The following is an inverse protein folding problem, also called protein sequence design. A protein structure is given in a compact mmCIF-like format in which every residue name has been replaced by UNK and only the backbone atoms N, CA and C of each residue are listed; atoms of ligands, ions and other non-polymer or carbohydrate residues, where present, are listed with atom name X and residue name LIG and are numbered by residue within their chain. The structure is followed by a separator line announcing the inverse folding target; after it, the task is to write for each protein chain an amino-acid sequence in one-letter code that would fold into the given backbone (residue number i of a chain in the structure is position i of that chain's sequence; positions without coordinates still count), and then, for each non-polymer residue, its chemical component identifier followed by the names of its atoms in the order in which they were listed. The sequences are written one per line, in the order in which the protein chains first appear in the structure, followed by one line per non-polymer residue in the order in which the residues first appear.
data_IF_884454698652
#
_entry.id   IF_884454698652
#
_cell.length_a   1.000
_cell.length_b   1.000
_cell.length_c   1.000
_cell.angle_alpha   90.00
_cell.angle_beta   90.00
_cell.angle_gamma   90.00
#
_symmetry.space_group_name_H-M   'P 1'
#
loop_
_entity.id
_entity.type
_entity.pdbx_description
1 polymer ?
#
# COMPACT_ATOMS: atom_id res chain seq x y z
N UNK A 1 -30.49 26.00 19.45
CA UNK A 1 -30.24 24.62 18.54
C UNK A 1 -28.98 24.04 19.17
N UNK A 2 -29.04 22.91 20.04
CA UNK A 2 -27.88 22.11 19.93
C UNK A 2 -27.89 20.79 19.34
N UNK A 3 -28.14 20.88 17.50
CA UNK A 3 -27.62 19.60 17.12
C UNK A 3 -26.55 19.56 17.43
N UNK A 4 -25.55 17.80 17.76
CA UNK A 4 -24.60 17.88 17.75
C UNK A 4 -24.07 16.36 17.40
N UNK A 5 -22.78 15.55 17.05
CA UNK A 5 -22.38 15.08 16.50
C UNK A 5 -21.73 13.96 17.49
N UNK A 6 -21.86 12.92 17.67
CA UNK A 6 -21.09 12.29 19.22
C UNK A 6 -20.12 11.34 18.35
N UNK A 7 -20.60 10.21 17.42
CA UNK A 7 -19.21 9.78 16.27
C UNK A 7 -20.32 8.69 15.05
N UNK A 8 -18.92 8.66 14.42
CA UNK A 8 -19.39 8.19 13.06
C UNK A 8 -18.50 7.07 12.89
N UNK A 9 -19.29 5.70 12.54
CA UNK A 9 -18.32 4.53 12.24
C UNK A 9 -18.66 4.25 10.76
N UNK A 10 -17.39 3.83 9.87
CA UNK A 10 -17.30 3.42 8.67
C UNK A 10 -17.37 1.94 8.94
N UNK A 11 -16.41 1.20 9.75
CA UNK A 11 -16.80 -0.38 9.74
C UNK A 11 -18.01 -0.35 11.01
N UNK A 12 -19.48 -0.91 10.28
CA UNK A 12 -21.12 -1.56 10.83
C UNK A 12 -21.71 -2.21 9.66
N UNK A 13 -22.30 -3.33 10.31
CA UNK A 13 -21.82 -4.56 11.56
C UNK A 13 -20.85 -5.22 10.56
N UNK A 14 -19.90 -6.07 11.66
CA UNK A 14 -18.98 -7.11 11.15
C UNK A 14 -19.29 -7.91 10.73
N UNK A 15 -20.03 -8.33 9.90
CA UNK A 15 -20.46 -9.30 9.14
C UNK A 15 -21.13 -9.38 7.95
N UNK A 16 -21.20 -8.23 7.43
CA UNK A 16 -21.97 -7.40 5.92
C UNK A 16 -20.73 -6.77 5.08
N UNK A 17 -20.23 -7.73 4.66
CA UNK A 17 -18.60 -7.87 3.72
C UNK A 17 -18.23 -6.92 2.97
N UNK A 18 -19.44 -6.13 2.63
CA UNK A 18 -19.55 -5.68 1.07
C UNK A 18 -19.69 -3.83 1.14
N UNK A 19 -20.60 -3.30 2.41
CA UNK A 19 -21.07 -2.45 2.86
C UNK A 19 -20.08 -1.14 3.15
N UNK A 20 -19.07 -1.70 4.19
CA UNK A 20 -18.85 -0.80 5.49
C UNK A 20 -16.58 -1.12 5.18
N UNK A 21 -16.08 -0.19 5.83
CA UNK A 21 -14.52 -0.48 5.64
C UNK A 21 -14.24 -1.76 6.69
N UNK A 22 -12.76 -1.51 5.83
CA UNK A 22 -12.02 -3.20 6.22
C UNK A 22 -11.68 -2.60 8.18
N UNK A 23 -11.23 -4.07 8.33
CA UNK A 23 -10.95 -4.32 9.89
C UNK A 23 -9.21 -3.39 9.25
N UNK A 24 -9.11 -2.71 10.27
CA UNK A 24 -7.38 -2.02 10.26
C UNK A 24 -6.95 -1.98 11.33
N UNK A 25 -5.73 -1.65 11.72
CA UNK A 25 -4.73 -1.00 12.81
C UNK A 25 -3.84 0.13 12.32
N UNK A 26 -3.79 1.02 13.51
CA UNK A 26 -2.92 2.06 12.57
C UNK A 26 -1.54 1.37 12.22
N UNK A 27 -0.61 0.39 13.04
CA UNK A 27 0.32 -0.17 13.42
C UNK A 27 0.39 -1.69 13.93
N UNK A 28 1.41 -2.15 14.23
CA UNK A 28 2.09 -3.56 14.92
C UNK A 28 0.91 -3.28 16.70
N UNK A 29 1.34 -2.09 17.12
CA UNK A 29 0.64 -2.20 18.37
C UNK A 29 -0.44 -1.34 18.67
N UNK A 30 -1.10 -1.01 17.47
CA UNK A 30 -2.14 -0.10 17.63
C UNK A 30 -3.33 -0.17 16.98
N UNK A 31 -4.13 -0.43 17.34
CA UNK A 31 -5.70 -1.29 16.30
C UNK A 31 -6.62 0.12 16.57
N UNK A 32 -7.15 -0.05 15.34
CA UNK A 32 -8.08 1.02 15.17
C UNK A 32 -9.41 0.39 15.67
N UNK A 33 -10.21 1.32 16.54
CA UNK A 33 -11.43 1.03 17.07
C UNK A 33 -12.51 1.68 16.69
N UNK A 34 -13.44 0.94 16.47
CA UNK A 34 -14.62 1.77 16.47
C UNK A 34 -15.73 1.96 17.70
N UNK A 35 -16.63 3.31 17.19
CA UNK A 35 -16.46 4.17 16.30
C UNK A 35 -15.24 5.08 15.66
N UNK A 36 -14.57 5.14 14.50
CA UNK A 36 -13.44 5.31 14.13
C UNK A 36 -13.56 7.15 14.63
N UNK A 37 -14.66 7.63 13.98
CA UNK A 37 -14.61 9.00 14.73
C UNK A 37 -15.57 9.11 16.00
N UNK A 38 -15.25 9.73 17.16
CA UNK A 38 -15.93 9.77 18.30
C UNK A 38 -15.64 11.68 19.05
N UNK A 39 -16.65 11.96 19.52
CA UNK A 39 -16.61 13.40 20.40
C UNK A 39 -16.72 12.40 21.39
N UNK A 40 -16.12 13.17 22.69
CA UNK A 40 -16.78 13.55 23.93
C UNK A 40 -15.99 14.82 24.52
N UNK A 41 -16.52 15.42 25.46
CA UNK A 41 -16.47 16.62 26.05
C UNK A 41 -15.20 17.16 26.16
N UNK A 42 -13.87 16.81 26.42
CA UNK A 42 -12.69 17.54 26.26
C UNK A 42 -11.63 16.30 24.79
N UNK A 43 -12.35 15.91 23.80
CA UNK A 43 -11.06 14.93 23.11
C UNK A 43 -12.34 14.35 21.73
N UNK A 44 -11.66 15.05 20.70
CA UNK A 44 -12.24 14.63 19.21
C UNK A 44 -11.04 13.03 18.72
N UNK A 45 -11.43 12.00 18.64
CA UNK A 45 -10.73 11.26 18.66
C UNK A 45 -11.21 10.78 16.48
N UNK A 46 -9.73 10.55 15.66
CA UNK A 46 -10.57 10.20 14.56
C UNK A 46 -9.34 9.73 14.28
N UNK A 47 -9.92 8.33 13.90
CA UNK A 47 -9.25 6.83 12.92
C UNK A 47 -9.67 6.54 12.03
N UNK A 48 -8.26 5.97 11.25
CA UNK A 48 -8.25 5.72 9.56
C UNK A 48 -9.33 4.80 8.90
N UNK A 49 -10.00 5.30 7.85
CA UNK A 49 -10.82 3.50 7.60
C UNK A 49 -9.88 3.02 5.93
N UNK A 50 -10.60 2.21 5.57
CA UNK A 50 -10.11 1.25 4.41
C UNK A 50 -11.33 1.05 3.56
N UNK A 51 -11.68 1.14 2.61
CA UNK A 51 -12.46 0.86 1.55
C UNK A 51 -11.77 0.07 0.23
N UNK A 52 -12.22 -1.27 -0.26
CA UNK A 52 -12.63 -2.18 -1.49
C UNK A 52 -13.08 -1.57 -2.73
N UNK A 53 -12.34 -0.55 -3.57
CA UNK A 53 -13.17 -0.37 -4.23
C UNK A 53 -14.03 -1.05 -5.36
N UNK A 54 -12.78 -2.55 -5.64
CA UNK A 54 -13.21 -3.60 -6.51
C UNK A 54 -14.90 -4.13 -6.13
N UNK A 55 -15.41 -4.20 -5.02
CA UNK A 55 -16.78 -4.29 -4.32
C UNK A 55 -17.54 -2.93 -3.86
N UNK A 56 -17.17 -1.92 -4.38
CA UNK A 56 -17.90 -1.07 -4.76
C UNK A 56 -18.18 -0.74 -6.13
N UNK A 57 -17.75 -1.50 -7.11
CA UNK A 57 -17.88 -1.51 -8.04
C UNK A 57 -19.42 -1.77 -8.52
N UNK A 58 -19.70 -3.25 -8.01
CA UNK A 58 -20.88 -4.10 -7.93
C UNK A 58 -22.14 -3.08 -7.48
N UNK A 59 -22.03 -1.90 -6.58
CA UNK A 59 -23.21 -0.90 -6.24
C UNK A 59 -22.60 -0.10 -5.50
N UNK A 60 -22.74 0.94 -5.68
CA UNK A 60 -22.51 2.32 -5.26
C UNK A 60 -23.40 2.88 -3.99
N UNK A 61 -25.09 2.53 -4.12
CA UNK A 61 -25.80 2.87 -3.01
C UNK A 61 -25.38 2.34 -1.93
N UNK A 62 -24.62 1.42 -2.11
CA UNK A 62 -24.48 0.47 -1.06
C UNK A 62 -23.05 1.19 0.34
N UNK A 63 -22.32 2.10 -0.12
CA UNK A 63 -21.49 2.72 0.89
C UNK A 63 -22.24 3.28 1.97
N UNK A 64 -21.75 2.68 3.08
CA UNK A 64 -22.83 3.15 4.76
C UNK A 64 -21.98 3.73 5.45
N UNK A 65 -22.53 4.40 6.59
CA UNK A 65 -21.49 4.79 7.50
C UNK A 65 -23.07 5.05 8.57
N UNK A 66 -22.65 4.97 9.57
CA UNK A 66 -22.98 4.29 11.02
C UNK A 66 -22.86 5.70 11.92
N UNK A 67 -23.99 6.67 12.15
CA UNK A 67 -23.77 8.03 13.24
C UNK A 67 -24.69 7.93 14.08
N UNK A 68 -23.74 8.61 15.09
CA UNK A 68 -24.49 8.86 16.41
C UNK A 68 -24.64 10.60 16.90
N UNK A 69 -26.21 10.88 16.66
CA UNK A 69 -26.21 12.34 17.06
C UNK A 69 -27.06 12.43 18.06
N UNK A 70 -27.45 13.75 18.39
CA UNK A 70 -27.75 13.93 20.03
C UNK A 70 -27.94 15.63 19.47
N UNK A 71 -29.63 15.93 20.21
CA UNK A 71 -30.40 17.31 20.21
C UNK A 71 -30.18 17.56 21.41
N UNK A 72 -29.89 18.66 22.17
CA UNK A 72 -29.93 18.82 23.63
C UNK A 72 -31.50 19.75 23.37
N UNK A 73 -32.04 20.16 22.44
CA UNK A 73 -33.25 21.27 21.95
C UNK A 73 -34.55 19.97 21.91
N UNK A 74 -35.28 20.41 23.17
CA UNK A 74 -36.71 19.98 23.41
C UNK A 74 -37.78 19.94 22.17
N UNK A 75 -37.38 20.94 21.47
CA UNK A 75 -38.34 21.51 20.94
C UNK A 75 -38.12 20.96 19.37
N UNK A 76 -36.90 20.11 18.65
CA UNK A 76 -36.57 19.74 17.73
C UNK A 76 -36.82 18.21 17.90
N UNK A 77 -38.11 18.19 17.71
CA UNK A 77 -38.68 16.42 17.00
C UNK A 77 -37.44 15.45 15.98
N UNK A 78 -37.43 16.40 14.98
CA UNK A 78 -36.99 16.00 14.04
C UNK A 78 -36.45 16.88 13.36
N UNK A 79 -34.95 16.55 12.37
CA UNK A 79 -34.19 17.35 11.43
C UNK A 79 -34.45 16.37 10.19
N UNK A 80 -33.92 17.24 8.74
CA UNK A 80 -33.59 16.56 7.85
C UNK A 80 -31.66 16.36 7.99
N UNK A 81 -30.85 15.74 8.30
CA UNK A 81 -29.72 15.51 8.59
C UNK A 81 -28.59 15.14 7.47
N UNK A 82 -27.85 16.13 6.76
CA UNK A 82 -26.56 15.84 5.83
C UNK A 82 -25.51 15.65 5.90
N UNK A 83 -24.23 15.65 4.76
CA UNK A 83 -23.31 16.49 5.31
C UNK A 83 -22.36 16.73 3.83
N UNK A 84 -21.95 17.68 3.71
CA UNK A 84 -21.24 17.96 2.52
C UNK A 84 -20.04 18.20 2.71
N UNK A 85 -19.06 17.51 1.63
CA UNK A 85 -17.76 17.53 1.52
C UNK A 85 -17.27 18.42 1.39
N UNK A 86 -16.33 19.24 2.33
CA UNK A 86 -15.29 20.40 1.79
C UNK A 86 -14.08 19.40 1.02
N UNK A 87 -13.66 19.90 0.36
CA UNK A 87 -12.40 19.59 -0.29
C UNK A 87 -11.84 21.07 -0.93
N UNK A 88 -10.77 20.98 -0.66
CA UNK A 88 -9.81 21.77 -1.67
C UNK A 88 -8.84 21.50 -3.39
N UNK A 89 -9.45 19.92 -3.03
CA UNK A 89 -9.03 19.46 -4.83
C UNK A 89 -10.11 18.27 -5.16
N UNK A 90 -10.39 18.03 -6.15
CA UNK A 90 -11.16 16.76 -6.39
C UNK A 90 -10.32 15.46 -6.43
N UNK A 91 -8.98 15.62 -5.93
CA UNK A 91 -8.51 14.46 -5.23
C UNK A 91 -9.19 13.89 -3.93
N UNK A 92 -9.37 15.18 -3.12
CA UNK A 92 -10.25 15.17 -1.35
C UNK A 92 -11.37 14.33 -1.35
N UNK A 93 -12.37 14.60 -2.92
CA UNK A 93 -13.71 14.43 -2.85
C UNK A 93 -14.27 12.94 -2.80
N UNK A 94 -14.48 12.51 -1.42
CA UNK A 94 -14.86 11.03 -0.43
C UNK A 94 -16.20 10.98 -1.41
N UNK A 95 -16.97 12.43 -1.71
CA UNK A 95 -18.25 12.11 -1.57
C UNK A 95 -19.31 12.53 -0.42
N UNK A 96 -20.89 12.79 -0.36
CA UNK A 96 -21.40 13.54 0.35
C UNK A 96 -22.28 12.49 1.01
N UNK A 97 -22.31 12.73 2.21
CA UNK A 97 -23.81 11.78 3.26
C UNK A 97 -25.12 12.33 2.53
N UNK A 98 -25.67 11.68 2.41
CA UNK A 98 -27.21 11.82 1.84
C UNK A 98 -27.87 11.95 2.90
N UNK A 99 -28.66 13.28 2.07
CA UNK A 99 -29.61 13.82 3.41
C UNK A 99 -30.87 12.79 3.63
N UNK A 100 -30.94 12.62 5.53
CA UNK A 100 -31.83 12.00 5.70
C UNK A 100 -32.55 12.11 7.03
N UNK A 101 -34.03 12.30 7.24
CA UNK A 101 -34.68 12.48 8.34
C UNK A 101 -34.56 11.78 9.19
N UNK A 102 -34.26 12.18 10.45
CA UNK A 102 -33.54 11.76 11.92
C UNK A 102 -34.34 12.11 13.07
N UNK A 103 -35.26 11.76 14.00
CA UNK A 103 -35.94 11.63 14.75
C UNK A 103 -35.06 11.75 16.30
N UNK A 104 -35.47 12.53 16.75
CA UNK A 104 -35.09 12.68 18.40
C UNK A 104 -35.95 12.89 19.31
N UNK A 105 -36.58 11.65 19.50
CA UNK A 105 -37.59 11.48 20.42
C UNK A 105 -37.28 12.08 22.08
N UNK A 106 -36.32 11.88 22.78
CA UNK A 106 -35.52 11.91 23.81
C UNK A 106 -35.03 13.54 23.69
N UNK A 107 -34.58 14.70 23.99
CA UNK A 107 -33.87 15.25 23.93
C UNK A 107 -32.63 14.81 25.01
N UNK A 108 -31.23 15.26 24.72
CA UNK A 108 -30.17 14.39 25.16
C UNK A 108 -30.00 13.39 24.83
N UNK A 109 -30.45 12.29 24.39
CA UNK A 109 -30.47 10.61 24.18
C UNK A 109 -29.44 10.63 22.43
N UNK A 110 -28.77 9.96 22.63
CA UNK A 110 -28.15 9.86 21.20
C UNK A 110 -29.24 9.06 20.00
N UNK A 111 -28.72 9.43 19.25
CA UNK A 111 -29.92 8.79 18.14
C UNK A 111 -28.95 7.56 16.93
N UNK A 112 -28.65 6.70 16.73
CA UNK A 112 -27.86 6.30 15.55
C UNK A 112 -28.49 6.31 14.55
N UNK A 113 -28.07 6.72 13.25
CA UNK A 113 -28.85 6.19 12.17
C UNK A 113 -28.03 6.21 11.26
N UNK A 114 -28.38 5.15 10.13
CA UNK A 114 -27.44 4.54 9.02
C UNK A 114 -27.34 5.51 8.18
N UNK A 115 -26.26 6.07 7.21
CA UNK A 115 -26.69 6.87 6.24
C UNK A 115 -25.73 6.49 4.93
N UNK A 116 -25.92 7.07 3.68
CA UNK A 116 -25.47 6.47 2.59
C UNK A 116 -24.38 7.67 1.92
N UNK A 117 -23.67 7.19 0.78
CA UNK A 117 -23.00 8.10 0.27
C UNK A 117 -23.61 8.77 -1.08
N UNK A 118 -23.10 9.39 -1.62
CA UNK A 118 -23.40 9.70 -2.72
C UNK A 118 -22.08 11.00 -3.29
N UNK A 119 -22.27 11.04 -4.88
CA UNK A 119 -20.95 12.11 -5.69
C UNK A 119 -19.44 11.83 -5.09
N UNK A 120 -19.34 10.48 -5.00
CA UNK A 120 -18.21 9.55 -4.44
C UNK A 120 -17.45 9.48 -5.63
N UNK A 121 -16.19 10.16 -6.09
CA UNK A 121 -14.92 9.63 -6.54
C UNK A 121 -14.05 8.43 -6.50
N UNK A 122 -14.88 7.48 -6.01
CA UNK A 122 -13.77 6.22 -5.56
C UNK A 122 -13.44 5.25 -6.25
N UNK A 123 -14.08 5.58 -7.21
CA UNK A 123 -13.76 4.48 -8.56
C UNK A 123 -13.24 5.46 -9.38
N UNK A 124 -13.25 6.98 -9.94
CA UNK A 124 -12.93 7.51 -10.59
C UNK A 124 -11.39 8.04 -10.42
N UNK A 125 -10.96 8.03 -9.44
CA UNK A 125 -9.13 8.10 -8.89
C UNK A 125 -8.73 6.52 -8.45
N UNK A 126 -9.41 5.56 -8.15
CA UNK A 126 -8.56 4.34 -8.30
C UNK A 126 -7.55 4.52 -6.88
N UNK A 127 -6.86 3.74 -6.34
CA UNK A 127 -6.02 3.65 -5.01
C UNK A 127 -5.67 5.17 -4.72
N UNK A 128 -6.06 5.60 -3.82
CA UNK A 128 -6.28 6.98 -3.16
C UNK A 128 -6.28 6.84 -1.76
N UNK A 129 -5.91 8.06 -0.59
CA UNK A 129 -6.28 8.17 0.29
C UNK A 129 -6.85 9.77 0.48
N UNK A 130 -7.46 10.18 0.76
CA UNK A 130 -8.51 10.83 0.92
C UNK A 130 -8.05 11.66 2.95
N UNK A 131 -8.28 12.67 2.46
CA UNK A 131 -8.52 13.48 4.12
C UNK A 131 -9.40 14.30 3.27
N UNK A 132 -10.51 13.71 3.98
CA UNK A 132 -11.75 13.74 4.39
C UNK A 132 -12.69 14.79 5.30
N UNK A 133 -12.91 16.09 5.08
CA UNK A 133 -13.72 17.18 5.80
C UNK A 133 -14.92 17.26 5.53
N UNK A 134 -16.24 17.00 6.28
CA UNK A 134 -17.07 17.13 6.45
C UNK A 134 -18.39 18.27 7.42
N UNK A 135 -18.85 19.05 6.51
CA UNK A 135 -19.49 19.87 6.79
C UNK A 135 -21.00 19.63 7.03
N UNK A 136 -21.28 19.14 8.65
CA UNK A 136 -22.83 18.65 8.76
C UNK A 136 -23.83 19.48 9.07
N UNK A 137 -24.63 19.53 8.26
CA UNK A 137 -25.84 20.38 8.27
C UNK A 137 -26.91 19.66 8.73
N UNK A 138 -28.06 20.36 9.57
CA UNK A 138 -29.51 19.92 9.20
C UNK A 138 -30.35 20.90 9.09
N UNK A 139 -31.76 20.71 8.43
CA UNK A 139 -32.98 21.00 8.48
C UNK A 139 -33.69 21.13 9.08
N UNK A 140 -34.76 21.77 10.05
CA UNK A 140 -35.79 21.47 10.67
C UNK A 140 -37.25 20.68 9.66
N UNK A 141 -37.28 22.02 8.18
CA UNK A 141 -38.27 21.64 7.63
C UNK A 141 -38.14 20.53 6.36
N UNK A 142 -36.48 20.30 6.25
CA UNK A 142 -35.94 19.90 5.10
C UNK A 142 -35.91 19.80 3.72
N UNK A 143 -36.34 21.71 3.58
CA UNK A 143 -36.02 22.17 2.41
C UNK A 143 -35.04 22.95 1.93
N UNK A 144 -34.15 22.59 0.66
CA UNK A 144 -33.24 22.76 0.16
C UNK A 144 -32.38 24.18 0.53
N UNK A 145 -33.36 25.06 1.03
CA UNK A 145 -32.41 26.54 1.10
C UNK A 145 -32.49 26.84 2.89
N UNK A 146 -32.62 25.55 3.74
CA UNK A 146 -32.99 25.86 5.17
C UNK A 146 -31.62 24.95 5.51
N UNK A 147 -30.46 24.50 5.14
CA UNK A 147 -29.84 23.84 5.78
C UNK A 147 -29.30 24.77 6.53
N UNK A 148 -28.40 24.32 7.67
CA UNK A 148 -27.97 25.02 8.91
C UNK A 148 -26.54 24.06 9.33
N UNK A 149 -25.39 24.27 9.00
CA UNK A 149 -23.99 23.89 9.74
C UNK A 149 -24.75 23.53 11.03
N UNK A 150 -24.34 22.77 11.66
CA UNK A 150 -24.00 22.33 13.27
C UNK A 150 -22.92 21.91 14.01
N UNK A 151 -21.95 20.90 12.66
CA UNK A 151 -21.00 20.26 13.03
C UNK A 151 -19.32 20.39 11.50
N UNK A 152 -18.71 19.95 12.40
CA UNK A 152 -17.04 19.49 11.52
C UNK A 152 -16.79 17.85 11.73
N UNK A 153 -16.47 17.46 10.72
CA UNK A 153 -15.44 16.22 11.08
C UNK A 153 -14.96 16.04 10.08
N UNK A 154 -13.39 14.92 10.26
CA UNK A 154 -12.14 15.00 9.57
C UNK A 154 -11.84 13.71 9.45
N UNK A 155 -11.76 13.06 8.50
CA UNK A 155 -11.30 11.88 8.21
C UNK A 155 -10.00 11.37 7.55
N UNK A 156 -9.24 10.37 7.76
CA UNK A 156 -8.42 9.67 6.86
C UNK A 156 -8.94 8.56 6.12
N UNK A 157 -9.38 8.06 4.64
CA UNK A 157 -10.01 7.09 4.18
C UNK A 157 -9.12 6.56 3.09
N UNK A 158 -8.65 5.14 3.09
CA UNK A 158 -8.19 5.05 1.92
C UNK A 158 -8.99 4.14 1.13
N UNK A 159 -8.61 4.04 -0.30
CA UNK A 159 -9.56 3.05 -1.04
C UNK A 159 -8.48 2.08 -1.54
N UNK A 160 -8.88 0.85 -1.90
CA UNK A 160 -7.78 0.00 -1.97
C UNK A 160 -8.39 -0.71 -3.45
N UNK A 161 -7.76 -1.56 -4.64
CA UNK A 161 -8.28 -2.09 -5.40
C UNK A 161 -9.42 -3.57 -5.17
N UNK A 162 -8.76 -4.49 -4.20
CA UNK A 162 -9.34 -5.52 -3.74
C UNK A 162 -8.73 -6.07 -1.90
N UNK A 163 -10.01 -6.74 -2.14
CA UNK A 163 -9.55 -7.43 -0.64
C UNK A 163 -7.69 -7.44 -0.18
N UNK A 164 -7.28 -7.06 0.70
CA UNK A 164 -5.47 -6.89 1.05
C UNK A 164 -5.89 -8.80 1.34
N UNK A 165 -4.33 -9.05 0.67
CA UNK A 165 -4.01 -10.65 0.76
C UNK A 165 -2.97 -10.70 1.57
N UNK A 166 -2.55 -11.93 1.59
CA UNK A 166 -1.45 -12.51 2.84
C UNK A 166 0.07 -11.33 2.35
N UNK A 167 0.59 -11.01 3.58
CA UNK A 167 0.76 -11.51 4.74
C UNK A 167 -0.73 -10.63 5.77
N UNK A 168 -1.27 -9.78 4.83
CA UNK A 168 -2.55 -9.54 5.78
C UNK A 168 -3.82 -10.32 5.59
N UNK A 169 -4.16 -10.40 7.05
CA UNK A 169 -5.43 -11.61 6.84
C UNK A 169 -6.22 -10.42 7.71
N UNK A 170 -7.70 -10.56 7.61
CA UNK A 170 -8.90 -10.55 8.13
C UNK A 170 -9.92 -10.91 9.25
N UNK A 171 -9.22 -11.16 10.04
CA UNK A 171 -9.54 -12.08 11.62
C UNK A 171 -9.68 -11.15 12.35
N UNK A 172 -10.60 -10.60 12.90
CA UNK A 172 -10.78 -9.83 13.84
C UNK A 172 -9.72 -10.17 14.87
N UNK A 173 -9.27 -9.21 15.24
CA UNK A 173 -7.93 -8.71 16.32
C UNK A 173 -6.92 -9.63 15.85
N UNK A 174 -6.75 -10.01 15.00
CA UNK A 174 -5.14 -10.40 14.19
C UNK A 174 -4.07 -9.42 14.09
N UNK A 175 -2.97 -9.62 13.94
CA UNK A 175 -1.74 -8.72 14.56
C UNK A 175 -1.41 -8.73 12.29
N UNK A 176 -1.37 -9.11 11.73
CA UNK A 176 -1.75 -8.93 10.57
C UNK A 176 -2.97 -8.51 9.65
N UNK A 177 -3.76 -7.61 10.58
CA UNK A 177 -4.54 -6.86 9.79
C UNK A 177 -3.91 -5.84 9.36
N UNK A 178 -4.39 -5.32 8.15
CA UNK A 178 -3.84 -4.00 7.27
C UNK A 178 -3.19 -3.02 7.91
N UNK A 179 -2.23 -2.37 8.42
CA UNK A 179 -1.83 -1.42 8.93
C UNK A 179 -2.35 -0.02 8.18
N UNK A 180 -2.94 0.89 8.57
CA UNK A 180 -2.99 2.15 8.11
C UNK A 180 -1.51 3.15 7.69
N UNK A 181 -0.31 2.91 8.34
CA UNK A 181 1.02 3.28 8.13
C UNK A 181 1.54 2.54 6.80
N UNK A 182 1.52 1.29 6.61
CA UNK A 182 1.58 1.08 5.26
C UNK A 182 0.22 1.44 4.16
N UNK A 183 -0.79 1.30 4.36
CA UNK A 183 -1.85 1.75 3.38
C UNK A 183 -1.39 3.20 2.83
N UNK A 184 -0.36 4.35 3.97
CA UNK A 184 -0.37 6.22 3.56
C UNK A 184 1.02 5.63 2.51
N UNK A 185 1.95 4.30 2.86
CA UNK A 185 2.97 4.95 1.86
C UNK A 185 2.41 4.11 -0.01
N UNK A 186 2.01 2.93 0.10
CA UNK A 186 1.04 1.95 -1.09
C UNK A 186 0.23 3.16 -1.33
N UNK A 187 -0.91 3.49 -1.35
CA UNK A 187 -1.52 4.45 -1.57
C UNK A 187 -0.97 6.10 -2.08
N UNK A 188 -0.10 6.52 -1.59
CA UNK A 188 0.90 7.39 -2.18
C UNK A 188 1.86 6.71 -3.28
N UNK A 189 2.17 5.66 -3.21
CA UNK A 189 2.63 5.23 -4.37
C UNK A 189 2.28 4.84 -5.56
N UNK A 190 1.42 4.19 -4.95
CA UNK A 190 0.64 3.56 -6.59
C UNK A 190 -1.21 4.47 -6.58
N UNK A 191 -0.99 6.17 -6.20
CA UNK A 191 -1.89 6.96 -6.40
C UNK A 191 -2.70 6.80 -8.19
N UNK A 192 -3.83 6.60 -7.90
CA UNK A 192 -4.19 6.73 -9.39
C UNK A 192 -4.54 5.21 -9.67
N UNK A 193 -3.92 3.58 -9.43
CA UNK A 193 -3.94 2.77 -9.93
C UNK A 193 -5.41 1.89 -9.88
N UNK A 194 -5.59 1.87 -11.41
CA UNK A 194 -6.94 1.41 -11.50
C UNK A 194 -6.88 -0.23 -11.41
N UNK A 195 -5.97 -1.03 -11.51
CA UNK A 195 -5.88 -2.09 -11.43
C UNK A 195 -4.58 -2.91 -10.65
N UNK A 196 -4.97 -4.32 -10.28
CA UNK A 196 -3.96 -4.74 -9.51
C UNK A 196 -2.26 -4.33 -10.58
N UNK A 197 -2.21 -5.18 -11.43
CA UNK A 197 -0.75 -4.58 -11.98
C UNK A 197 -0.18 -3.59 -12.34
N UNK A 198 -0.99 -2.49 -13.08
CA UNK A 198 -0.96 -1.25 -12.11
C UNK A 198 -0.43 -0.39 -11.19
N UNK A 199 -0.99 -0.94 -9.90
CA UNK A 199 -0.53 -0.99 -8.54
C UNK A 199 1.00 -1.37 -8.58
N UNK A 200 1.02 -2.92 -8.33
CA UNK A 200 2.17 -3.43 -8.30
C UNK A 200 3.17 -3.33 -9.01
N UNK A 201 2.76 -1.89 -10.42
CA UNK A 201 4.58 -1.77 -11.37
C UNK A 201 4.51 -0.43 -10.52
N UNK A 202 3.68 0.66 -9.94
CA UNK A 202 3.93 1.46 -9.21
C UNK A 202 4.61 1.72 -7.84
N UNK A 203 4.35 -0.09 -7.28
CA UNK A 203 4.75 0.16 -6.08
C UNK A 203 6.28 -0.45 -6.17
N UNK A 204 6.45 -1.11 -7.43
CA UNK A 204 8.18 -1.76 -7.56
C UNK A 204 8.49 -0.77 -7.96
N UNK A 205 8.43 0.24 -8.97
CA UNK A 205 9.32 1.90 -9.22
C UNK A 205 9.12 2.63 -7.82
N UNK A 206 8.38 2.79 -7.33
CA UNK A 206 8.89 3.71 -6.32
C UNK A 206 9.48 3.01 -4.89
N UNK A 207 9.82 1.42 -5.14
CA UNK A 207 10.80 0.85 -3.65
C UNK A 207 11.81 1.18 -4.76
N UNK A 208 12.00 1.10 -5.92
CA UNK A 208 13.35 0.90 -6.55
C UNK A 208 13.81 2.72 -6.57
N UNK A 209 12.90 3.75 -6.14
CA UNK A 209 13.50 4.56 -6.41
C UNK A 209 13.57 5.16 -5.02
N UNK A 210 13.28 4.80 -4.48
CA UNK A 210 14.12 5.08 -3.02
C UNK A 210 15.49 4.91 -2.97
N UNK A 211 16.09 4.56 -3.78
CA UNK A 211 17.89 4.61 -3.84
C UNK A 211 18.05 5.77 -4.91
N UNK A 212 17.11 6.81 -5.30
CA UNK A 212 17.38 8.12 -5.79
C UNK A 212 16.77 8.97 -4.83
N UNK A 213 16.40 8.96 -3.37
CA UNK A 213 16.17 9.63 -2.51
C UNK A 213 17.37 9.95 -1.83
N UNK A 214 18.40 11.17 -1.81
CA UNK A 214 19.32 11.14 -1.11
C UNK A 214 19.00 11.78 0.53
N UNK A 215 19.53 11.40 1.41
CA UNK A 215 19.25 11.80 2.79
C UNK A 215 20.44 12.38 3.66
N UNK A 216 20.52 13.42 4.14
CA UNK A 216 21.44 13.82 5.01
C UNK A 216 22.15 12.77 5.94
N UNK A 217 23.55 12.79 6.37
CA UNK A 217 23.89 11.75 7.27
C UNK A 217 24.82 12.07 8.55
N UNK A 218 25.35 13.45 7.80
CA UNK A 218 25.85 14.01 9.10
C UNK A 218 25.67 15.90 8.84
N UNK A 219 26.52 16.37 10.07
CA UNK A 219 26.27 17.47 9.78
C UNK A 219 27.06 18.26 9.17
N UNK A 220 28.11 17.75 8.45
CA UNK A 220 28.79 18.35 7.39
C UNK A 220 28.28 18.01 6.11
N UNK A 221 27.09 17.56 5.88
CA UNK A 221 26.45 17.52 3.90
C UNK A 221 26.73 16.17 3.62
N UNK A 222 27.63 15.68 4.08
CA UNK A 222 27.60 13.91 3.65
C UNK A 222 25.95 13.25 3.39
N UNK A 223 25.38 12.52 2.08
CA UNK A 223 24.46 12.39 1.68
C UNK A 223 24.74 10.64 0.79
N UNK A 224 23.58 10.03 1.27
CA UNK A 224 23.92 8.88 1.28
C UNK A 224 22.13 8.40 0.62
N UNK A 225 21.98 7.82 -0.20
CA UNK A 225 20.72 7.17 -0.70
C UNK A 225 19.81 6.71 0.56
N UNK A 226 18.55 7.09 0.58
CA UNK A 226 17.31 6.42 1.30
C UNK A 226 17.67 4.99 1.25
N UNK A 227 17.76 4.00 0.39
CA UNK A 227 17.82 2.95 0.03
C UNK A 227 18.88 2.09 -0.92
N UNK A 228 19.94 1.25 -0.04
CA UNK A 228 20.78 1.33 -1.39
C UNK A 228 20.97 -0.78 -1.03
N UNK A 229 21.37 -1.22 -2.49
CA UNK A 229 21.87 -2.73 -2.20
C UNK A 229 23.09 -3.25 -1.38
N UNK A 230 22.54 -4.13 -0.51
CA UNK A 230 24.01 -4.03 0.50
C UNK A 230 25.02 -4.88 -0.24
N UNK A 231 26.18 -4.19 -0.63
CA UNK A 231 27.40 -4.55 -1.02
C UNK A 231 28.51 -4.43 -0.31
N UNK A 232 28.30 -3.70 0.41
CA UNK A 232 29.32 -3.92 1.82
C UNK A 232 29.46 -5.05 2.51
N UNK A 233 28.21 -5.90 2.91
CA UNK A 233 28.09 -6.98 3.67
C UNK A 233 27.67 -7.89 2.72
N UNK A 234 28.08 -8.30 1.51
CA UNK A 234 27.85 -9.24 0.82
C UNK A 234 26.40 -9.66 0.30
N UNK A 235 25.52 -8.74 0.71
CA UNK A 235 24.14 -8.83 0.36
C UNK A 235 23.21 -9.50 1.62
N UNK A 236 23.38 -9.12 2.84
CA UNK A 236 23.11 -9.36 3.67
C UNK A 236 21.43 -8.71 3.43
N UNK A 237 20.32 -9.56 4.55
CA UNK A 237 19.55 -9.16 4.50
C UNK A 237 18.83 -8.01 5.95
N UNK A 238 18.52 -7.05 5.68
CA UNK A 238 18.45 -6.13 7.09
C UNK A 238 17.11 -5.92 7.68
N UNK A 239 16.05 -6.06 7.02
CA UNK A 239 15.08 -6.15 7.28
C UNK A 239 13.97 -7.31 7.25
N UNK A 240 14.71 -8.06 7.29
CA UNK A 240 14.12 -9.51 7.58
C UNK A 240 15.23 -10.42 9.33
N UNK A 241 14.04 -10.89 9.67
CA UNK A 241 14.35 -11.60 10.88
C UNK A 241 13.83 -13.12 10.44
N UNK A 242 14.17 -13.94 11.19
CA UNK A 242 13.66 -15.76 11.28
C UNK A 242 12.72 -15.31 9.91
N UNK A 243 12.67 -15.18 8.93
CA UNK A 243 11.75 -14.76 7.99
C UNK A 243 10.43 -14.77 8.38
N UNK A 244 10.56 -13.77 9.31
CA UNK A 244 9.73 -12.14 9.31
C UNK A 244 9.81 -11.07 8.76
N UNK A 245 9.43 -10.21 7.85
CA UNK A 245 9.74 -8.53 7.38
C UNK A 245 9.45 -7.83 8.67
N UNK A 246 10.46 -7.43 9.00
CA UNK A 246 10.53 -5.98 10.17
C UNK A 246 10.07 -5.03 9.41
N UNK A 247 8.25 -5.11 9.02
CA UNK A 247 7.83 -3.67 8.61
C UNK A 247 7.96 -2.29 9.32
N UNK A 248 8.01 -2.90 10.60
CA UNK A 248 7.77 -1.71 11.38
C UNK A 248 9.52 -0.77 11.24
N UNK A 249 10.53 -1.23 11.34
CA UNK A 249 12.07 -1.03 11.18
C UNK A 249 12.04 -0.34 9.98
N UNK A 250 11.42 -0.78 8.38
CA UNK A 250 11.10 -0.13 7.34
C UNK A 250 10.32 0.75 7.25
N UNK A 251 9.35 1.06 7.95
CA UNK A 251 8.45 2.37 8.30
C UNK A 251 9.17 3.26 8.91
N UNK A 252 10.01 3.16 9.51
CA UNK A 252 11.00 3.71 10.63
C UNK A 252 12.11 4.72 9.34
N UNK A 253 12.29 3.48 8.54
CA UNK A 253 13.41 4.37 7.35
C UNK A 253 12.85 5.24 6.33
N UNK A 254 11.66 4.73 5.96
CA UNK A 254 11.15 6.20 5.14
C UNK A 254 10.46 7.13 5.87
N UNK A 255 10.39 7.35 7.23
CA UNK A 255 10.47 8.78 7.78
C UNK A 255 11.41 9.00 8.40
N UNK A 256 12.93 8.57 8.45
CA UNK A 256 14.02 9.08 8.92
C UNK A 256 14.15 9.19 9.77
N UNK A 257 13.60 7.92 10.58
CA UNK A 257 13.81 7.45 12.37
C UNK A 257 14.43 6.30 11.94
N UNK A 258 14.74 6.14 13.54
CA UNK A 258 16.21 4.93 13.95
C UNK A 258 15.48 3.68 13.72
N UNK A 259 16.00 3.06 12.18
CA UNK A 259 15.81 2.21 11.72
C UNK A 259 16.82 0.89 11.72
N UNK A 260 17.31 0.04 10.91
CA UNK A 260 17.92 -0.83 10.39
C UNK A 260 19.01 -0.59 9.42
N UNK A 261 18.94 0.63 8.92
CA UNK A 261 19.95 1.09 8.06
C UNK A 261 19.54 1.10 6.84
N UNK A 262 20.07 2.00 5.79
CA UNK A 262 19.94 1.90 4.50
C UNK A 262 20.03 0.63 3.35
N UNK A 263 21.15 -0.35 4.10
CA UNK A 263 20.86 -1.36 3.28
C UNK A 263 20.02 -2.35 2.93
N UNK A 264 20.11 -3.12 1.80
CA UNK A 264 18.71 -3.90 1.67
C UNK A 264 19.28 -5.21 0.92
N UNK A 265 18.34 -6.34 0.79
CA UNK A 265 19.22 -7.04 -0.57
C UNK A 265 17.86 -7.71 -1.06
N UNK A 266 17.79 -8.44 -1.99
CA UNK A 266 16.78 -8.92 -2.66
C UNK A 266 15.78 -9.72 -2.16
N UNK A 267 16.13 -10.08 -0.91
CA UNK A 267 14.77 -10.70 0.06
C UNK A 267 14.05 -9.36 0.63
N UNK A 268 15.13 -9.04 0.74
CA UNK A 268 14.05 -7.55 1.48
C UNK A 268 13.33 -6.94 0.29
N UNK A 269 13.74 -6.63 -0.67
CA UNK A 269 13.22 -5.68 -1.61
C UNK A 269 11.65 -6.79 -2.21
N UNK A 270 12.03 -7.86 -2.14
CA UNK A 270 10.70 -8.75 -2.32
C UNK A 270 9.80 -8.66 -1.19
N UNK A 271 10.42 -8.80 -0.01
CA UNK A 271 9.62 -9.03 1.14
C UNK A 271 8.47 -7.07 0.81
N UNK A 272 9.59 -6.27 0.62
CA UNK A 272 8.93 -4.74 0.85
C UNK A 272 7.72 -4.80 -0.65
N UNK A 273 8.57 -4.83 -1.55
CA UNK A 273 7.42 -4.71 -2.63
C UNK A 273 5.48 -5.90 -2.52
N UNK A 274 5.99 -6.91 -2.16
CA UNK A 274 4.95 -7.92 -2.29
C UNK A 274 3.91 -7.67 -0.90
N UNK A 275 4.73 -6.79 0.38
CA UNK A 275 3.51 -6.43 1.49
C UNK A 275 3.43 -5.17 1.21
N UNK A 276 3.48 -4.63 0.47
CA UNK A 276 3.07 -2.81 0.00
C UNK A 276 2.10 -3.14 -1.29
N UNK A 277 2.32 -4.08 -2.16
CA UNK A 277 1.24 -4.27 -3.25
C UNK A 277 0.33 -4.89 -2.63
N UNK A 278 0.22 -5.95 -2.12
CA UNK A 278 -0.76 -6.87 -1.16
C UNK A 278 -1.46 -6.33 -0.44
N UNK A 279 -1.18 -5.31 0.07
CA UNK A 279 -2.21 -3.95 0.93
C UNK A 279 -3.06 -3.71 0.09
N UNK A 280 -3.04 -3.53 -1.48
CA UNK A 280 -3.96 -2.89 -1.96
C UNK A 280 -4.54 -4.28 -2.64
N UNK A 281 -4.35 -5.26 -2.36
CA UNK A 281 -5.10 -6.23 -3.10
C UNK A 281 -4.36 -7.14 -4.37
N UNK A 282 -2.72 -6.89 -4.74
CA UNK A 282 -2.03 -7.26 -6.06
C UNK A 282 -1.66 -8.80 -5.74
N UNK A 283 -1.89 -9.62 -4.64
CA UNK A 283 -1.29 -10.97 -4.83
C UNK A 283 -0.26 -11.35 -4.97
N UNK A 284 0.49 -11.14 -4.85
CA UNK A 284 2.24 -10.54 -5.09
C UNK A 284 2.85 -12.09 -3.75
N UNK A 285 3.51 -13.19 -4.08
CA UNK A 285 4.27 -13.73 -3.86
C UNK A 285 5.58 -13.50 -4.07
N UNK A 286 6.86 -14.08 -2.84
CA UNK A 286 8.04 -14.01 -3.04
C UNK A 286 8.73 -15.16 -2.99
N UNK A 287 9.17 -14.80 -4.33
CA UNK A 287 9.88 -16.27 -5.15
C UNK A 287 11.19 -15.97 -5.71
N UNK A 288 12.07 -17.23 -4.86
CA UNK A 288 13.26 -17.27 -4.72
C UNK A 288 14.30 -18.03 -6.31
N UNK A 289 14.79 -17.67 -6.57
CA UNK A 289 15.17 -18.44 -7.53
C UNK A 289 17.12 -18.60 -7.45
N UNK A 290 17.88 -19.22 -8.17
CA UNK A 290 19.07 -19.83 -7.74
C UNK A 290 19.06 -21.50 -6.70
N UNK A 291 20.30 -21.42 -6.91
CA UNK A 291 20.42 -23.14 -6.00
C UNK A 291 21.27 -23.00 -4.81
N UNK A 292 21.95 -21.39 -4.32
CA UNK A 292 22.08 -21.86 -3.43
C UNK A 292 23.52 -21.36 -3.52
N UNK A 293 24.50 -21.07 -2.48
CA UNK A 293 25.83 -20.61 -2.48
C UNK A 293 27.17 -21.75 -3.05
N UNK A 294 26.36 -23.25 -3.15
CA UNK A 294 26.94 -24.02 -3.59
C UNK A 294 27.17 -24.18 -5.42
N UNK A 295 26.27 -23.29 -5.56
CA UNK A 295 25.61 -23.31 -6.94
C UNK A 295 25.03 -21.93 -7.59
N UNK A 296 26.00 -21.36 -7.14
CA UNK A 296 25.27 -19.77 -8.39
C UNK A 296 25.25 -19.80 -9.58
N UNK A 297 24.40 -18.92 -9.47
CA UNK A 297 24.15 -18.47 -11.46
C UNK A 297 25.38 -17.43 -11.90
N UNK A 298 25.68 -16.68 -12.56
CA UNK A 298 26.22 -15.39 -13.04
C UNK A 298 25.15 -14.73 -13.72
N UNK A 299 25.63 -13.12 -13.63
CA UNK A 299 24.89 -12.58 -14.01
C UNK A 299 25.39 -11.79 -15.08
N UNK A 300 24.53 -10.94 -15.91
CA UNK A 300 24.45 -9.98 -16.84
C UNK A 300 24.96 -8.67 -16.02
N UNK A 301 25.13 -7.59 -16.87
CA UNK A 301 25.28 -6.19 -16.29
C UNK A 301 23.79 -5.94 -15.78
N UNK A 302 23.74 -5.35 -14.81
CA UNK A 302 22.41 -5.11 -13.50
C UNK A 302 22.61 -3.54 -13.44
N UNK A 303 21.72 -2.63 -13.11
CA UNK A 303 21.68 -1.25 -11.85
C UNK A 303 21.05 -1.89 -10.30
N UNK A 304 22.23 -1.90 -9.51
CA UNK A 304 21.10 -2.32 -8.35
C UNK A 304 20.38 -1.02 -7.55
N UNK A 305 19.57 -0.81 -6.60
CA UNK A 305 18.93 -0.17 -6.18
C UNK A 305 20.46 0.97 -5.28
N UNK A 306 19.42 2.04 -5.08
CA UNK A 306 21.17 2.75 -4.67
C UNK A 306 22.00 3.11 -5.67
N UNK A 307 22.26 2.91 -6.79
CA UNK A 307 23.22 2.94 -7.24
C UNK A 307 22.82 4.24 -8.51
N UNK A 308 23.99 4.94 -8.68
CA UNK A 308 23.56 6.19 -9.54
C UNK A 308 23.03 5.19 -11.39
N UNK A 309 22.62 6.49 -11.66
CA UNK A 309 21.72 6.18 -13.01
C UNK A 309 22.44 5.61 -14.49
N UNK A 310 22.78 4.47 -15.17
CA UNK A 310 23.70 4.08 -15.70
C UNK A 310 25.19 3.74 -15.17
N UNK A 311 25.05 3.40 -14.42
CA UNK A 311 25.99 2.49 -13.05
C UNK A 311 25.97 1.06 -13.52
N UNK A 312 26.20 0.42 -14.60
CA UNK A 312 25.91 -0.87 -14.79
C UNK A 312 27.06 -1.74 -14.53
N UNK A 313 26.64 -2.95 -13.43
CA UNK A 313 27.56 -3.39 -13.30
C UNK A 313 26.87 -5.13 -12.91
N UNK A 314 28.08 -5.83 -12.90
CA UNK A 314 27.87 -7.53 -12.57
C UNK A 314 27.78 -7.63 -10.95
N UNK A 315 26.38 -7.53 -10.70
CA UNK A 315 26.36 -7.55 -9.04
C UNK A 315 26.89 -6.77 -8.41
N UNK A 316 27.60 -7.33 -7.31
CA UNK A 316 28.73 -6.02 -6.01
C UNK A 316 30.19 -6.91 -6.89
N UNK A 317 30.54 -5.55 -7.81
CA UNK A 317 32.15 -5.96 -7.99
C UNK A 317 32.90 -6.48 -6.76
N UNK A 318 33.67 -7.41 -6.79
CA UNK A 318 34.68 -7.64 -5.63
C UNK A 318 33.72 -8.36 -4.52
N UNK A 319 32.48 -8.39 -4.12
CA UNK A 319 31.76 -8.94 -3.44
C UNK A 319 31.15 -9.79 -3.41
N UNK A 320 30.16 -9.78 -4.61
CA UNK A 320 29.25 -11.06 -4.93
C UNK A 320 29.28 -10.55 -6.38
N UNK A 321 29.71 -10.73 -7.39
CA UNK A 321 30.17 -11.16 -8.90
C UNK A 321 29.20 -11.94 -9.56
N UNK A 322 27.82 -12.85 -8.14
CA UNK A 322 26.77 -13.89 -8.74
C UNK A 322 26.06 -13.95 -7.92
N UNK A 323 25.28 -14.53 -8.20
CA UNK A 323 23.79 -14.61 -7.36
C UNK A 323 23.80 -16.38 -6.75
N UNK A 324 23.93 -16.68 -5.91
CA UNK A 324 23.80 -17.30 -5.03
C UNK A 324 22.06 -17.95 -4.82
N UNK A 325 21.68 -17.19 -5.09
CA UNK A 325 20.04 -16.64 -5.08
C UNK A 325 19.66 -15.26 -5.07
N UNK A 326 18.50 -15.54 -6.06
CA UNK A 326 17.35 -13.95 -6.15
C UNK A 326 16.58 -14.44 -5.78
N UNK A 327 15.49 -13.55 -4.65
CA UNK A 327 14.04 -13.27 -4.17
C UNK A 327 13.16 -11.84 -5.10
N UNK A 328 12.50 -12.21 -5.51
CA UNK A 328 11.28 -11.15 -6.25
C UNK A 328 9.94 -11.11 -5.50
N UNK A 329 9.20 -10.08 -6.27
CA UNK A 329 8.02 -10.30 -6.10
C UNK A 329 7.59 -10.35 -7.36
N UNK A 330 6.33 -11.72 -7.40
CA UNK A 330 6.07 -12.77 -8.15
C UNK A 330 4.29 -12.83 -8.49
N UNK A 331 3.93 -12.83 -9.56
CA UNK A 331 2.70 -13.01 -9.76
C UNK A 331 2.20 -14.16 -10.81
N UNK A 332 1.29 -15.13 -10.58
CA UNK A 332 0.96 -16.27 -11.27
C UNK A 332 1.99 -17.71 -10.43
N UNK A 333 1.93 -18.84 -11.41
CA UNK A 333 2.51 -19.71 -11.01
C UNK A 333 4.43 -19.56 -10.98
N UNK A 334 4.87 -19.89 -9.99
CA UNK A 334 6.93 -19.83 -9.99
C UNK A 334 7.32 -20.86 -11.62
N UNK A 335 6.67 -20.18 -12.40
CA UNK A 335 7.40 -21.22 -13.80
C UNK A 335 7.70 -19.94 -15.33
N UNK A 336 8.19 -20.41 -16.04
CA UNK A 336 8.33 -19.11 -17.41
C UNK A 336 7.33 -18.42 -17.88
N UNK A 337 5.81 -18.66 -17.43
CA UNK A 337 4.86 -17.81 -17.49
C UNK A 337 4.71 -16.92 -16.37
N UNK A 338 5.33 -16.47 -15.13
CA UNK A 338 5.28 -15.73 -13.73
C UNK A 338 5.72 -14.63 -14.62
N UNK A 339 5.25 -13.76 -13.76
CA UNK A 339 5.22 -12.50 -14.09
C UNK A 339 6.35 -11.70 -12.91
N UNK A 340 7.20 -11.08 -12.63
CA UNK A 340 8.37 -10.63 -12.14
C UNK A 340 8.11 -9.20 -12.16
N UNK A 341 8.27 -8.63 -10.49
CA UNK A 341 8.15 -7.16 -9.89
C UNK A 341 9.27 -7.31 -9.41
N UNK A 342 9.85 -6.88 -9.78
CA UNK A 342 11.90 -6.23 -8.93
C UNK A 342 11.89 -5.44 -8.93
N UNK A 343 12.02 -4.87 -7.80
CA UNK A 343 12.28 -3.26 -6.73
C UNK A 343 14.05 -3.23 -6.28
N UNK A 344 14.46 -4.70 -6.68
CA UNK A 344 15.82 -4.30 -6.00
C UNK A 344 17.21 -3.89 -7.29
N UNK A 345 16.75 -4.21 -8.88
CA UNK A 345 17.56 -4.00 -9.82
C UNK A 345 16.81 -3.66 -10.89
N UNK A 346 17.66 -2.75 -11.91
CA UNK A 346 17.06 -2.92 -13.63
C UNK A 346 18.11 -3.43 -14.02
N UNK A 347 17.30 -4.74 -15.27
CA UNK A 347 17.85 -5.48 -16.28
C UNK A 347 18.29 -4.98 -17.35
N UNK A 348 19.31 -4.92 -18.38
CA UNK A 348 19.19 -4.27 -19.88
C UNK A 348 17.76 -4.79 -20.69
N UNK A 349 17.27 -4.15 -21.45
CA UNK A 349 16.06 -3.81 -21.52
C UNK A 349 16.02 -4.24 -23.61
N UNK A 350 17.32 -4.35 -23.70
CA UNK A 350 17.62 -4.10 -25.12
C UNK A 350 17.42 -5.67 -25.65
N UNK A 351 18.41 -5.75 -26.97
CA UNK A 351 18.09 -7.37 -27.44
C UNK A 351 19.25 -8.18 -27.43
N UNK A 352 20.21 -7.80 -26.71
CA UNK A 352 21.47 -8.47 -26.15
C UNK A 352 21.88 -7.76 -24.81
N UNK A 353 21.84 -8.48 -23.61
CA UNK A 353 21.93 -8.49 -22.48
C UNK A 353 23.18 -8.86 -22.04
N UNK A 354 24.11 -9.39 -22.71
CA UNK A 354 25.10 -9.96 -22.78
C UNK A 354 26.03 -9.12 -23.02
N UNK A 355 26.33 -8.26 -23.30
CA UNK A 355 27.41 -7.40 -23.53
C UNK A 355 28.19 -7.07 -21.84
N UNK A 356 29.39 -6.80 -22.13
CA UNK A 356 29.73 -6.10 -20.54
C UNK A 356 29.54 -4.98 -20.17
N UNK A 357 29.43 -4.20 -18.99
CA UNK A 357 29.34 -3.45 -18.32
C UNK A 357 29.09 -1.77 -19.26
N UNK A 358 30.34 -1.84 -19.89
CA UNK A 358 30.84 -0.75 -20.32
C UNK A 358 30.32 -0.44 -22.10
N UNK A 359 28.97 -1.47 -22.22
CA UNK A 359 28.42 -1.40 -23.50
C UNK A 359 27.24 -0.58 -23.31
N UNK A 360 26.64 -0.25 -24.65
CA UNK A 360 25.56 1.03 -24.55
C UNK A 360 23.92 -0.50 -24.18
N UNK A 361 23.72 -0.27 -23.01
CA UNK A 361 22.52 -0.71 -22.37
C UNK A 361 21.60 -0.01 -22.45
N UNK A 362 19.86 -0.62 -22.71
CA UNK A 362 18.48 -0.22 -22.01
C UNK A 362 18.37 -0.63 -20.68
N UNK A 363 17.97 0.20 -20.05
CA UNK A 363 17.44 0.25 -18.78
C UNK A 363 16.08 -0.29 -18.45
N UNK A 364 15.96 -1.62 -17.94
CA UNK A 364 14.89 -1.58 -17.96
C UNK A 364 14.53 -2.25 -16.26
N UNK A 365 13.83 -1.77 -15.82
CA UNK A 365 13.12 -2.24 -14.14
C UNK A 365 11.92 -3.40 -14.13
N UNK A 366 12.26 -4.07 -14.29
CA UNK A 366 11.05 -5.57 -14.02
C UNK A 366 10.03 -4.84 -13.12
N UNK A 367 9.01 -4.74 -13.95
CA UNK A 367 7.66 -4.26 -13.67
C UNK A 367 6.58 -5.43 -14.94
N UNK A 368 6.07 -6.26 -14.00
CA UNK A 368 5.41 -7.32 -14.93
C UNK A 368 6.16 -8.04 -16.03
N UNK A 369 7.66 -8.22 -16.11
CA UNK A 369 8.13 -8.71 -16.95
C UNK A 369 7.91 -10.59 -16.86
N UNK A 370 7.70 -11.03 -18.18
CA UNK A 370 7.73 -12.60 -17.90
C UNK A 370 8.83 -13.14 -17.77
N UNK A 371 9.26 -13.91 -16.55
CA UNK A 371 10.34 -14.55 -16.25
C UNK A 371 10.61 -15.16 -17.73
N UNK A 372 10.06 -15.38 -18.43
CA UNK A 372 10.83 -16.89 -19.58
C UNK A 372 11.31 -17.71 -19.21
N UNK A 373 11.93 -18.59 -20.37
CA UNK A 373 12.60 -20.08 -20.49
C UNK A 373 14.53 -19.40 -20.14
N UNK A 374 15.09 -20.67 -20.72
CA UNK A 374 16.35 -19.86 -21.06
C UNK A 374 17.56 -19.55 -21.74
N UNK A 375 16.72 -19.49 -22.85
CA UNK A 375 16.30 -19.25 -24.16
C UNK A 375 15.89 -18.18 -24.70
N UNK A 376 15.14 -17.64 -23.70
CA UNK A 376 14.02 -16.72 -24.38
C UNK A 376 14.53 -15.08 -24.38
N UNK A 377 13.55 -14.51 -24.09
CA UNK A 377 13.67 -12.92 -23.81
C UNK A 377 13.20 -12.42 -22.79
N UNK A 378 12.70 -13.38 -21.81
CA UNK A 378 12.28 -13.08 -20.93
C UNK A 378 13.20 -12.55 -19.43
N UNK A 379 12.66 -12.07 -18.67
CA UNK A 379 13.74 -11.59 -17.61
C UNK A 379 14.76 -13.09 -17.04
N UNK A 380 14.88 -14.05 -16.90
CA UNK A 380 15.72 -15.05 -16.90
C UNK A 380 16.77 -14.85 -17.88
N UNK A 381 17.22 -14.36 -18.99
CA UNK A 381 17.62 -14.28 -19.74
C UNK A 381 18.62 -13.04 -20.05
N UNK A 382 17.69 -12.18 -19.22
CA UNK A 382 18.10 -10.52 -19.04
C UNK A 382 19.01 -10.65 -17.83
N UNK A 383 18.94 -11.16 -16.95
CA UNK A 383 19.12 -11.51 -15.89
C UNK A 383 20.64 -12.11 -15.56
N UNK A 384 20.47 -13.50 -15.92
CA UNK A 384 21.62 -14.38 -15.92
C UNK A 384 22.41 -14.52 -17.11
N UNK A 385 23.52 -14.67 -16.93
CA UNK A 385 24.70 -14.63 -17.89
C UNK A 385 24.85 -15.98 -18.30
N UNK A 386 26.50 -15.99 -19.51
CA UNK A 386 27.28 -17.37 -20.04
C UNK A 386 25.88 -18.35 -20.72
N UNK A 387 26.51 -19.89 -20.52
CA UNK A 387 26.29 -21.19 -21.52
C UNK A 387 24.74 -21.64 -20.69
N UNK A 388 24.11 -21.96 -21.50
CA UNK A 388 22.56 -22.24 -20.92
C UNK A 388 22.52 -23.40 -19.62
N UNK A 389 23.23 -23.89 -19.65
CA UNK A 389 23.40 -24.80 -18.28
C UNK A 389 23.95 -23.63 -17.10
N UNK A 390 24.99 -22.66 -17.07
CA UNK A 390 24.24 -21.28 -16.49
C UNK A 390 22.92 -20.73 -15.97
N UNK A 391 22.53 -20.05 -17.15
CA UNK A 391 21.25 -19.74 -17.03
C UNK A 391 20.10 -20.64 -16.80
N UNK A 392 19.93 -21.84 -16.90
CA UNK A 392 19.29 -22.94 -16.59
C UNK A 392 19.54 -23.26 -14.81
N UNK A 393 20.60 -22.44 -14.03
CA UNK A 393 20.52 -22.53 -12.86
C UNK A 393 19.35 -20.89 -12.18
N UNK A 394 19.59 -19.95 -12.73
CA UNK A 394 17.87 -19.09 -12.47
C UNK A 394 17.11 -19.64 -12.49
N UNK A 395 16.58 -20.74 -11.80
CA UNK A 395 15.64 -21.45 -12.02
C UNK A 395 14.49 -21.21 -10.29
N UNK A 396 13.57 -21.16 -10.73
CA UNK A 396 12.42 -20.27 -9.41
C UNK A 396 12.67 -21.50 -8.20
N UNK A 397 12.45 -21.43 -7.44
CA UNK A 397 12.32 -22.32 -6.37
C UNK A 397 11.50 -22.11 -5.88
N UNK A 398 10.65 -23.50 -5.01
CA UNK A 398 9.56 -23.44 -4.22
C UNK A 398 8.09 -23.21 -4.72
N UNK A 399 7.20 -22.97 -4.20
CA UNK A 399 5.80 -22.78 -4.06
C UNK A 399 5.76 -21.46 -4.40
N UNK A 400 4.61 -20.79 -5.31
CA UNK A 400 4.49 -19.41 -5.67
C UNK A 400 3.44 -19.30 -4.07
N UNK A 401 3.48 -19.28 -3.14
CA UNK A 401 2.82 -18.92 -1.89
C UNK A 401 3.56 -18.17 -0.74
N UNK A 402 4.85 -18.38 -0.87
CA UNK A 402 5.65 -17.98 0.13
C UNK A 402 5.09 -16.19 0.43
N UNK A 403 4.65 -15.67 1.36
CA UNK A 403 4.54 -14.01 1.67
C UNK A 403 4.80 -14.37 3.29
N UNK A 404 6.01 -13.66 3.54
CA UNK A 404 6.27 -13.22 4.88
C UNK A 404 5.62 -12.49 5.75
N UNK A 405 5.42 -13.22 6.90
CA UNK A 405 4.29 -12.23 7.67
C UNK A 405 4.84 -11.00 7.83
N UNK A 406 4.41 -10.16 8.77
CA UNK A 406 5.25 -9.22 9.48
C UNK A 406 4.97 -8.73 10.76
#
# INVERSE_FOLDING_TARGET
MSLELQSISFNHPAAASTKCSLNIRRNFNDIVRMPEWSRTANVVRSLEAAYVIGRVLEDFSNLTLRVSLQSTDNSLQAATVRAVSRHSTEQDNFGDVVAKRVQFPDAGAPVIVDFNLTNSQLLALGVNAYNVVWDWQFSPTGNAGDFQSFDESRHKIYAVLARPTLPWTHSVDDDQLPWAEVLDWACKWAQGAQDVDEAATLITKNVFGLGHVMVDIDEAGGQSPLIEYDCPHSGAHHYIDIGIFRCSRFLKRLKLSQSDGPFINCDDCAAIVSTFANILGCDLAQVMMGRGPQDPFNLNPTILIGAPPNDWKVGCPGTLPDFSHHTVAWKGNANSSGRVFDGCLMVDGDNDPTGPPSSPHVALLPTEVQFGGVDGTGYRFRLASGPRSNRAKCSPLGSPSRKRVI
#
